data_IF_678252749480
#
_entry.id   IF_678252749480
#
_cell.length_a   1.000
_cell.length_b   1.000
_cell.length_c   1.000
_cell.angle_alpha   90.00
_cell.angle_beta   90.00
_cell.angle_gamma   90.00
#
_symmetry.space_group_name_H-M   'P 1'
#
loop_
_entity.id
_entity.type
_entity.pdbx_description
1 polymer ?
#
# COMPACT_ATOMS: atom_id res chain seq x y z
N UNK A 1 25.36 12.17 -5.12
CA UNK A 1 24.84 10.88 -5.17
C UNK A 1 25.72 9.63 -4.17
N UNK A 2 25.08 8.76 -3.98
CA UNK A 2 25.71 8.06 -3.07
C UNK A 2 27.05 6.91 -3.38
N UNK A 3 27.48 6.94 -4.96
CA UNK A 3 28.96 6.47 -5.01
C UNK A 3 29.68 7.49 -5.88
N UNK A 4 29.40 8.99 -5.59
CA UNK A 4 29.99 10.64 -6.05
C UNK A 4 29.85 9.79 -8.02
N UNK A 5 29.34 9.55 -8.82
CA UNK A 5 29.36 9.20 -10.11
C UNK A 5 27.72 11.10 -10.22
N UNK A 6 28.07 10.77 -11.73
CA UNK A 6 27.16 11.65 -12.33
C UNK A 6 26.01 11.27 -12.83
N UNK A 7 24.69 11.38 -12.40
CA UNK A 7 23.72 10.16 -12.65
C UNK A 7 22.71 11.67 -12.93
N UNK A 8 21.86 10.80 -14.50
CA UNK A 8 20.80 11.50 -15.22
C UNK A 8 19.63 11.45 -14.23
N UNK A 9 18.99 12.71 -13.99
CA UNK A 9 17.73 12.76 -13.03
C UNK A 9 16.72 12.44 -14.01
N UNK A 10 15.92 12.06 -13.50
CA UNK A 10 14.73 11.95 -14.58
C UNK A 10 13.77 13.02 -14.26
N UNK A 11 12.88 13.02 -15.49
CA UNK A 11 12.17 14.45 -15.13
C UNK A 11 11.41 14.41 -14.12
N UNK A 12 11.14 13.68 -13.50
CA UNK A 12 9.94 12.80 -12.62
C UNK A 12 10.27 13.62 -11.01
N UNK A 13 11.74 13.56 -10.78
CA UNK A 13 12.69 13.70 -9.91
C UNK A 13 13.40 15.31 -9.81
N UNK A 14 12.90 16.38 -10.90
CA UNK A 14 13.66 17.34 -11.26
C UNK A 14 13.19 18.12 -9.64
N UNK A 15 14.43 19.02 -8.99
CA UNK A 15 14.10 20.05 -7.66
C UNK A 15 13.20 20.83 -7.79
N UNK A 16 12.95 21.90 -9.41
CA UNK A 16 12.30 22.95 -9.46
C UNK A 16 10.66 22.64 -8.96
N UNK A 17 10.19 21.00 -9.51
CA UNK A 17 8.69 20.53 -9.78
C UNK A 17 8.52 18.86 -8.86
N UNK A 18 9.44 18.76 -8.17
CA UNK A 18 9.13 17.45 -7.82
C UNK A 18 7.80 17.09 -7.74
N UNK A 19 7.45 15.87 -8.70
CA UNK A 19 6.59 14.80 -8.81
C UNK A 19 6.26 13.06 -8.00
N UNK A 20 7.43 12.73 -7.58
CA UNK A 20 7.52 11.65 -7.19
C UNK A 20 8.11 11.61 -5.80
N UNK A 21 7.84 10.76 -4.98
CA UNK A 21 8.37 11.20 -3.69
C UNK A 21 9.87 10.24 -3.79
N UNK A 22 10.58 11.05 -3.30
CA UNK A 22 12.00 10.19 -3.76
C UNK A 22 12.21 8.99 -2.58
N UNK A 23 11.62 8.98 -1.19
CA UNK A 23 11.66 8.04 -0.06
C UNK A 23 11.63 6.87 -0.13
N UNK A 24 10.73 5.89 -1.04
CA UNK A 24 10.15 4.55 -1.50
C UNK A 24 11.50 4.36 -2.22
N UNK A 25 11.77 5.22 -3.29
CA UNK A 25 12.83 4.83 -4.29
C UNK A 25 14.23 4.65 -3.27
N UNK A 26 14.27 5.51 -2.39
CA UNK A 26 16.06 5.70 -1.27
C UNK A 26 15.77 4.62 -0.74
N UNK A 27 14.51 3.79 -1.20
CA UNK A 27 14.26 2.65 0.66
C UNK A 27 14.45 1.72 0.17
N UNK A 28 14.00 2.00 -1.27
CA UNK A 28 14.50 0.07 -1.94
C UNK A 28 15.83 -0.05 -2.91
N UNK A 29 15.62 0.75 -3.47
CA UNK A 29 17.08 1.08 -4.29
C UNK A 29 18.75 1.22 -3.29
N UNK A 30 18.26 2.02 -2.35
CA UNK A 30 19.50 2.93 -1.30
C UNK A 30 19.77 2.16 -0.72
N UNK A 31 18.92 1.26 0.02
CA UNK A 31 19.58 0.35 0.78
C UNK A 31 20.35 -0.65 0.47
N UNK A 32 20.29 -1.17 -0.85
CA UNK A 32 21.19 -1.94 -0.92
C UNK A 32 22.43 -1.22 -1.69
N UNK A 33 22.49 -0.34 -1.71
CA UNK A 33 23.31 0.94 -2.13
C UNK A 33 24.40 1.00 -0.84
N UNK A 34 23.43 1.29 0.08
CA UNK A 34 24.40 1.37 1.09
C UNK A 34 25.29 -0.20 1.67
N UNK A 35 24.18 -1.28 1.93
CA UNK A 35 24.71 -2.08 1.82
C UNK A 35 26.64 -2.66 1.35
N UNK A 36 26.29 -2.30 -0.36
CA UNK A 36 27.29 -2.27 -1.04
C UNK A 36 28.56 -2.04 -0.32
N UNK A 37 27.92 -0.35 -0.29
CA UNK A 37 29.67 0.93 0.26
C UNK A 37 29.81 0.39 1.86
N UNK A 38 28.96 -0.34 2.58
CA UNK A 38 29.48 -0.92 3.32
C UNK A 38 30.39 -2.29 3.24
N UNK A 39 30.15 -2.89 2.57
CA UNK A 39 30.38 -4.37 2.33
C UNK A 39 31.94 -4.04 1.60
N UNK A 40 31.37 -3.10 0.29
CA UNK A 40 32.84 -2.94 -0.55
C UNK A 40 34.14 -2.59 0.13
N UNK A 41 34.31 -1.72 1.56
CA UNK A 41 35.45 -1.37 2.42
C UNK A 41 35.74 -2.39 2.95
N UNK A 42 34.97 -3.14 3.84
CA UNK A 42 35.61 -4.29 4.34
C UNK A 42 35.93 -5.50 2.91
N UNK A 43 35.59 -6.16 1.98
CA UNK A 43 36.14 -6.46 1.08
C UNK A 43 37.23 -6.16 0.08
N UNK A 44 37.45 -5.15 -0.20
CA UNK A 44 38.76 -3.95 -0.27
C UNK A 44 40.04 -4.44 0.25
N UNK A 45 39.89 -4.13 1.84
CA UNK A 45 40.38 -4.49 3.22
C UNK A 45 41.24 -5.88 3.09
N UNK A 46 40.08 -7.06 3.46
CA UNK A 46 40.81 -8.19 3.43
C UNK A 46 40.54 -9.18 1.78
N UNK A 47 40.21 -8.89 0.88
CA UNK A 47 39.99 -9.94 -0.31
C UNK A 47 40.90 -8.97 -1.77
N UNK A 48 40.91 -8.04 -1.43
CA UNK A 48 41.23 -6.88 -2.55
C UNK A 48 40.43 -6.67 -3.61
N UNK A 49 39.04 -7.12 -3.60
CA UNK A 49 37.73 -7.09 -4.61
C UNK A 49 37.12 -5.99 -4.49
N UNK A 50 36.75 -5.56 -5.89
CA UNK A 50 35.81 -4.14 -5.91
C UNK A 50 34.58 -4.85 -6.14
N UNK A 51 33.75 -4.83 -5.17
CA UNK A 51 32.82 -4.58 -5.31
C UNK A 51 31.89 -3.95 -5.84
N UNK A 52 32.60 -2.39 -6.49
CA UNK A 52 31.78 -1.45 -7.09
C UNK A 52 31.70 -1.66 -8.49
N UNK A 53 31.01 -3.12 -8.96
CA UNK A 53 31.17 -3.28 -10.67
C UNK A 53 29.41 -2.59 -11.09
N UNK A 54 29.10 -2.62 -11.79
CA UNK A 54 27.80 -1.98 -12.78
C UNK A 54 26.87 -3.28 -12.48
N UNK A 55 27.53 -4.38 -12.42
CA UNK A 55 26.42 -5.45 -12.50
C UNK A 55 25.90 -5.75 -10.85
N UNK A 56 26.77 -5.83 -10.36
CA UNK A 56 26.14 -5.68 -8.53
C UNK A 56 24.97 -4.16 -8.60
N UNK A 57 25.18 -3.41 -9.37
CA UNK A 57 24.73 -2.21 -8.92
C UNK A 57 23.05 -2.00 -9.56
N UNK A 58 22.66 -3.19 -10.47
CA UNK A 58 21.78 -3.43 -10.72
C UNK A 58 21.35 -4.45 -10.65
N UNK A 59 22.13 -5.50 -10.44
CA UNK A 59 21.34 -6.95 -9.69
C UNK A 59 21.19 -7.26 -7.90
N UNK A 60 21.57 -6.13 -7.44
CA UNK A 60 21.22 -6.11 -5.93
C UNK A 60 20.09 -5.78 -5.39
N UNK A 61 19.65 -4.57 -6.19
CA UNK A 61 18.20 -4.10 -6.04
C UNK A 61 17.32 -4.96 -6.44
N UNK A 62 17.32 -5.74 -7.63
CA UNK A 62 16.58 -6.64 -8.27
C UNK A 62 16.37 -8.27 -7.60
N UNK A 63 17.27 -8.02 -6.39
CA UNK A 63 17.46 -9.31 -5.51
C UNK A 63 16.70 -8.73 -4.65
N UNK A 64 16.98 -7.78 -3.95
CA UNK A 64 16.28 -7.49 -3.27
C UNK A 64 14.80 -6.92 -2.81
N UNK A 65 13.71 -6.59 -4.11
CA UNK A 65 12.60 -6.00 -4.38
C UNK A 65 12.10 -7.74 -5.08
N UNK A 66 12.95 -8.85 -5.16
CA UNK A 66 12.88 -9.94 -5.26
C UNK A 66 12.20 -10.63 -4.21
N UNK A 67 12.96 -10.24 -3.11
CA UNK A 67 12.63 -10.95 -1.70
C UNK A 67 11.36 -9.96 -0.88
N UNK A 68 11.75 -8.90 -1.43
CA UNK A 68 10.43 -7.74 -0.97
C UNK A 68 9.07 -8.48 -1.32
N UNK A 69 9.31 -8.99 -2.65
CA UNK A 69 7.76 -9.93 -3.54
C UNK A 69 7.13 -11.15 -2.88
N UNK A 70 8.12 -11.66 -1.98
CA UNK A 70 7.75 -12.82 -1.41
C UNK A 70 6.31 -12.32 0.15
N UNK A 71 6.85 -10.74 0.44
CA UNK A 71 5.49 -10.30 1.19
C UNK A 71 4.60 -10.68 1.12
N UNK A 72 4.23 -10.54 -0.82
CA UNK A 72 2.76 -10.91 -1.52
C UNK A 72 2.24 -12.40 -1.13
N UNK A 73 3.57 -13.36 -1.44
CA UNK A 73 2.92 -14.33 -1.02
C UNK A 73 2.26 -14.96 0.16
N UNK A 74 3.20 -14.16 1.37
CA UNK A 74 3.14 -14.54 3.37
C UNK A 74 1.46 -14.21 3.06
N UNK A 75 1.15 -12.59 2.70
CA UNK A 75 0.14 -12.22 2.69
C UNK A 75 -1.35 -13.26 2.30
N UNK A 76 -1.08 -13.99 0.87
CA UNK A 76 -2.30 -14.42 0.17
C UNK A 76 -2.44 -15.65 0.75
N UNK A 77 -1.47 -16.71 1.46
CA UNK A 77 -1.08 -17.77 2.46
C UNK A 77 -2.13 -17.21 3.70
N UNK A 78 -1.87 -16.19 4.08
CA UNK A 78 -2.61 -15.89 6.00
C UNK A 78 -3.84 -15.45 5.31
N UNK A 79 -4.10 -14.99 4.11
CA UNK A 79 -5.66 -14.47 3.85
C UNK A 79 -6.25 -15.93 3.45
N UNK A 80 -5.97 -16.95 2.62
CA UNK A 80 -6.55 -17.99 2.90
C UNK A 80 -6.02 -18.74 4.27
N UNK A 81 -5.54 -18.54 4.63
CA UNK A 81 -5.45 -19.24 6.27
C UNK A 81 -7.50 -18.71 7.22
N UNK A 82 -7.74 -17.47 6.92
CA UNK A 82 -8.14 -16.70 7.60
C UNK A 82 -9.69 -17.08 7.15
N UNK A 83 -9.79 -17.56 5.42
CA UNK A 83 -10.85 -17.94 4.62
C UNK A 83 -11.14 -19.39 4.40
N UNK A 84 -9.99 -20.29 5.35
CA UNK A 84 -11.00 -21.41 5.19
C UNK A 84 -10.70 -22.29 4.18
N UNK A 85 -9.58 -21.16 2.88
CA UNK A 85 -9.44 -21.79 1.44
C UNK A 85 -7.85 -22.83 1.60
N UNK A 86 -8.07 -23.47 0.72
CA UNK A 86 -6.54 -23.64 -0.44
C UNK A 86 -5.99 -23.06 -0.82
N UNK A 87 -4.67 -23.05 0.28
CA UNK A 87 -3.99 -21.81 -0.03
C UNK A 87 -3.08 -22.54 -0.92
N UNK A 88 -2.71 -23.96 -0.85
CA UNK A 88 -1.59 -24.30 -1.83
C UNK A 88 -1.66 -24.07 -3.38
N UNK A 89 -3.09 -23.95 -4.34
CA UNK A 89 -3.70 -24.19 -5.52
C UNK A 89 -3.22 -22.86 -5.75
N UNK A 90 -3.39 -21.97 -4.63
CA UNK A 90 -3.71 -20.73 -4.64
C UNK A 90 -2.48 -19.50 -4.98
N UNK A 91 -1.13 -20.23 -4.40
CA UNK A 91 -0.11 -19.57 -4.30
C UNK A 91 0.32 -20.51 -5.36
N UNK A 92 0.51 -21.49 -5.99
CA UNK A 92 0.48 -22.05 -7.49
C UNK A 92 0.37 -21.09 -8.61
N UNK A 93 -1.00 -21.02 -8.61
CA UNK A 93 -1.69 -20.25 -9.60
C UNK A 93 -0.91 -18.51 -9.29
N UNK A 94 -0.61 -18.03 -8.50
CA UNK A 94 -0.15 -16.57 -8.13
C UNK A 94 1.32 -16.61 -8.19
N UNK A 95 2.38 -17.16 -8.41
CA UNK A 95 3.28 -17.76 -8.42
C UNK A 95 3.60 -17.93 -10.46
N UNK A 96 2.86 -18.60 -11.05
CA UNK A 96 2.94 -19.06 -12.08
C UNK A 96 3.00 -17.52 -12.99
N UNK A 97 2.07 -16.95 -12.60
CA UNK A 97 1.45 -15.67 -12.99
C UNK A 97 2.65 -14.94 -13.71
N UNK A 98 2.72 -14.49 -15.08
CA UNK A 98 3.68 -13.87 -15.78
C UNK A 98 3.76 -12.10 -14.82
N UNK A 99 3.56 -12.29 -14.15
CA UNK A 99 3.59 -10.42 -13.23
C UNK A 99 4.37 -10.81 -12.52
N UNK A 100 3.83 -11.76 -11.72
CA UNK A 100 4.47 -12.51 -10.64
C UNK A 100 6.29 -12.98 -10.57
N UNK A 101 6.40 -13.33 -12.10
CA UNK A 101 8.01 -13.67 -12.51
C UNK A 101 8.56 -12.72 -12.87
N UNK A 102 8.07 -11.41 -13.85
CA UNK A 102 8.77 -11.04 -14.93
C UNK A 102 8.53 -9.26 -14.32
N UNK A 103 7.90 -8.97 -13.88
CA UNK A 103 7.47 -7.39 -13.45
C UNK A 103 7.87 -7.62 -11.65
N UNK A 104 7.89 -8.24 -10.82
CA UNK A 104 7.55 -8.19 -9.36
C UNK A 104 9.25 -8.42 -9.22
N UNK A 105 10.29 -9.22 -9.50
CA UNK A 105 11.47 -9.26 -9.60
C UNK A 105 12.07 -8.22 -10.16
N UNK A 106 11.43 -6.94 -10.58
CA UNK A 106 12.39 -6.01 -11.49
C UNK A 106 11.80 -4.36 -10.24
N UNK A 107 12.65 -3.25 -10.47
CA UNK A 107 12.69 -2.20 -9.48
C UNK A 107 11.91 -1.25 -10.11
N UNK A 108 10.59 -1.70 -10.17
CA UNK A 108 9.13 -1.21 -10.47
C UNK A 108 8.79 -0.75 -9.18
N UNK A 109 8.32 1.38 -9.74
CA UNK A 109 7.20 1.25 -8.46
C UNK A 109 5.84 0.49 -8.70
N UNK A 110 5.58 -0.28 -9.27
CA UNK A 110 4.14 -1.00 -9.55
C UNK A 110 4.21 -2.25 -8.91
N UNK A 111 5.86 -2.95 -8.16
CA UNK A 111 5.95 -3.74 -7.72
C UNK A 111 5.61 -3.26 -6.39
N UNK A 112 6.08 -2.27 -5.87
CA UNK A 112 6.35 -1.83 -4.35
C UNK A 112 4.20 -1.10 -3.99
N UNK A 113 3.67 -0.61 -5.30
CA UNK A 113 2.07 -0.74 -5.15
C UNK A 113 1.43 -2.35 -5.05
N UNK A 114 2.04 -3.09 -5.53
CA UNK A 114 1.59 -4.48 -5.50
C UNK A 114 1.66 -5.10 -3.84
N UNK A 115 3.11 -5.09 -3.66
CA UNK A 115 3.55 -5.19 -2.16
C UNK A 115 2.41 -4.56 -1.12
N UNK A 116 2.24 -2.78 -0.89
CA UNK A 116 1.74 -2.52 0.03
C UNK A 116 -0.26 -2.92 -0.40
N UNK A 117 -0.59 -2.87 -1.80
CA UNK A 117 -1.64 -3.77 -1.79
C UNK A 117 -2.01 -4.68 -1.18
N UNK A 118 -1.45 -5.62 -0.91
CA UNK A 118 -1.00 -6.88 -0.93
C UNK A 118 -1.39 -7.20 0.83
N UNK A 119 -0.64 -6.50 1.24
CA UNK A 119 -0.60 -5.89 2.98
C UNK A 119 -1.73 -5.25 3.35
N UNK A 120 -2.34 -4.37 2.46
CA UNK A 120 -3.61 -3.80 3.14
C UNK A 120 -4.79 -5.04 3.05
N UNK A 121 -4.94 -5.57 1.92
CA UNK A 121 -5.75 -6.60 1.67
C UNK A 121 -5.66 -7.91 3.01
N UNK A 122 -4.50 -7.54 2.91
CA UNK A 122 -4.70 -8.72 4.79
C UNK A 122 -4.50 -8.19 6.16
N UNK A 123 -4.68 -6.87 5.96
CA UNK A 123 -4.94 -6.32 6.95
C UNK A 123 -6.43 -6.23 7.21
N UNK A 124 -6.81 -5.62 6.07
CA UNK A 124 -8.40 -5.72 6.10
C UNK A 124 -8.63 -7.13 5.82
N UNK A 125 -8.80 -7.90 5.72
CA UNK A 125 -9.34 -9.27 6.00
C UNK A 125 -8.89 -9.58 7.54
N UNK A 126 -8.13 -9.53 8.24
CA UNK A 126 -7.89 -10.00 9.47
C UNK A 126 -8.86 -8.95 9.94
N UNK A 127 -9.40 -7.87 10.06
CA UNK A 127 -10.19 -7.11 10.50
C UNK A 127 -11.88 -7.57 10.10
N UNK A 128 -11.75 -7.55 9.34
CA UNK A 128 -13.12 -7.84 9.17
C UNK A 128 -13.32 -9.22 9.47
N UNK A 129 -12.72 -10.61 9.55
CA UNK A 129 -12.46 -11.62 10.43
C UNK A 129 -12.87 -11.60 11.79
N UNK A 130 -11.91 -10.96 12.43
CA UNK A 130 -12.10 -10.38 13.62
C UNK A 130 -13.25 -9.94 14.43
N UNK A 131 -13.91 -8.49 13.37
CA UNK A 131 -14.83 -8.04 13.67
C UNK A 131 -16.08 -9.15 13.35
N UNK A 132 -16.25 -9.52 12.22
CA UNK A 132 -17.14 -10.75 11.80
C UNK A 132 -17.77 -11.65 12.99
N UNK A 133 -17.00 -12.51 13.76
CA UNK A 133 -16.86 -13.29 14.97
C UNK A 133 -17.22 -12.44 16.57
N UNK A 134 -16.91 -11.42 16.43
CA UNK A 134 -17.49 -10.54 17.90
C UNK A 134 -18.89 -10.00 17.28
N UNK A 135 -19.06 -9.67 16.30
CA UNK A 135 -20.58 -9.14 15.81
C UNK A 135 -21.70 -10.20 15.66
N UNK A 136 -21.49 -11.16 15.27
CA UNK A 136 -22.20 -12.48 15.55
C UNK A 136 -22.26 -13.07 16.51
N UNK A 137 -21.43 -13.05 17.76
CA UNK A 137 -21.51 -13.00 18.79
C UNK A 137 -22.49 -12.52 19.71
N UNK A 138 -22.37 -10.92 19.63
CA UNK A 138 -23.26 -9.84 19.97
C UNK A 138 -24.69 -10.11 19.81
N UNK A 139 -25.05 -10.13 18.28
CA UNK A 139 -26.32 -10.29 17.59
C UNK A 139 -26.60 -11.41 18.22
N UNK A 140 -26.26 -12.26 19.02
CA UNK A 140 -26.47 -13.72 18.92
C UNK A 140 -27.12 -13.67 20.71
N UNK A 141 -26.07 -13.04 21.54
CA UNK A 141 -27.04 -12.52 23.16
C UNK A 141 -27.71 -11.79 22.80
N UNK A 142 -27.77 -10.60 22.38
CA UNK A 142 -28.75 -9.51 21.84
C UNK A 142 -30.46 -10.15 21.29
N UNK A 143 -30.16 -11.39 21.08
CA UNK A 143 -31.45 -12.10 20.02
C UNK A 143 -31.57 -13.03 21.37
N UNK A 144 -31.11 -13.63 22.30
CA UNK A 144 -31.11 -14.59 23.25
C UNK A 144 -32.05 -13.56 24.39
N UNK A 145 -31.13 -12.24 24.47
CA UNK A 145 -32.26 -11.20 25.77
C UNK A 145 -33.21 -10.73 25.49
N UNK A 146 -33.44 -10.43 24.19
CA UNK A 146 -34.74 -10.17 23.85
C UNK A 146 -35.83 -11.52 24.15
N UNK A 147 -35.42 -12.69 23.45
CA UNK A 147 -36.47 -13.98 23.50
C UNK A 147 -36.77 -14.37 25.28
N UNK A 148 -35.76 -13.97 26.02
CA UNK A 148 -35.73 -14.23 27.64
C UNK A 148 -36.69 -13.95 28.56
N UNK A 149 -37.24 -14.98 29.25
CA UNK A 149 -38.48 -14.25 29.95
C UNK A 149 -38.14 -13.99 31.25
N UNK A 150 -37.16 -14.73 31.64
CA UNK A 150 -36.69 -14.57 33.32
C UNK A 150 -35.80 -13.41 33.59
N UNK A 151 -35.59 -12.32 33.98
CA UNK A 151 -34.74 -11.29 34.83
C UNK A 151 -33.00 -12.18 34.58
N UNK A 152 -32.82 -13.01 35.70
CA UNK A 152 -31.54 -13.83 36.15
C UNK A 152 -31.25 -13.99 34.07
N UNK A 153 -31.87 -14.41 33.48
CA UNK A 153 -31.26 -14.82 31.99
C UNK A 153 -30.99 -13.52 31.45
N UNK A 154 -31.82 -12.56 31.10
CA UNK A 154 -31.26 -11.29 30.67
C UNK A 154 -30.20 -10.47 31.66
N UNK A 155 -30.42 -10.61 32.85
CA UNK A 155 -29.07 -10.05 33.43
C UNK A 155 -27.31 -11.21 32.92
N UNK A 156 -28.09 -12.02 32.56
CA UNK A 156 -26.74 -13.30 31.98
C UNK A 156 -26.63 -12.54 31.04
N UNK A 157 -27.39 -12.61 30.10
CA UNK A 157 -26.92 -12.29 28.52
C UNK A 157 -26.52 -11.07 28.49
N UNK A 158 -26.77 -10.19 29.17
CA UNK A 158 -26.09 -8.77 29.45
C UNK A 158 -24.94 -8.84 29.45
N UNK A 159 -24.73 -8.91 31.50
CA UNK A 159 -23.30 -9.36 31.27
C UNK A 159 -22.27 -10.19 30.41
N UNK A 160 -22.90 -10.99 29.29
CA UNK A 160 -21.81 -11.54 28.39
C UNK A 160 -21.81 -10.82 27.36
N UNK A 161 -22.70 -9.98 27.13
CA UNK A 161 -22.36 -8.95 25.97
C UNK A 161 -21.48 -7.99 26.41
N UNK A 162 -21.87 -7.80 27.38
CA UNK A 162 -21.03 -6.55 27.39
C UNK A 162 -19.38 -7.10 28.62
N UNK A 163 -18.99 -8.52 28.77
CA UNK A 163 -17.72 -9.40 28.37
C UNK A 163 -16.83 -9.03 26.69
N UNK A 164 -17.44 -8.73 25.92
CA UNK A 164 -17.07 -8.86 24.76
C UNK A 164 -15.89 -7.77 24.11
N UNK A 165 -14.69 -8.05 23.83
CA UNK A 165 -13.98 -6.78 23.47
C UNK A 165 -14.68 -5.65 22.46
N UNK A 166 -14.56 -4.80 23.15
CA UNK A 166 -14.74 -3.27 22.51
C UNK A 166 -13.85 -3.92 20.82
N UNK A 167 -14.97 -2.66 20.00
CA UNK A 167 -14.23 -2.71 18.69
C UNK A 167 -12.65 -2.00 18.51
N UNK A 168 -11.94 -2.86 18.01
CA UNK A 168 -10.45 -2.43 17.91
C UNK A 168 -10.52 -1.94 16.17
N UNK A 169 -9.48 -0.58 16.49
CA UNK A 169 -8.91 0.59 15.84
C UNK A 169 -7.83 0.70 15.92
N UNK A 170 -6.77 -0.83 16.62
CA UNK A 170 -5.75 -0.84 16.88
C UNK A 170 -4.93 -0.96 15.29
N UNK A 171 -5.49 -1.16 14.27
CA UNK A 171 -4.84 -1.47 12.78
C UNK A 171 -5.56 -0.62 11.92
N UNK A 172 -5.98 0.79 12.36
CA UNK A 172 -6.12 1.84 11.62
C UNK A 172 -5.46 2.67 11.54
N UNK A 173 -3.85 2.75 12.52
CA UNK A 173 -3.18 3.22 12.08
C UNK A 173 -2.06 2.60 10.79
N UNK A 174 -2.25 1.41 11.10
CA UNK A 174 -1.54 0.66 9.94
C UNK A 174 -1.90 0.64 8.72
N UNK A 175 -3.25 0.86 8.76
CA UNK A 175 -4.29 0.83 7.21
C UNK A 175 -3.75 2.17 6.66
N UNK A 176 -4.10 3.49 7.28
CA UNK A 176 -3.54 4.87 7.15
C UNK A 176 -1.87 4.85 6.86
N UNK A 177 -0.76 4.21 7.21
CA UNK A 177 0.24 4.70 7.28
C UNK A 177 0.93 3.67 5.70
N UNK A 178 -0.08 2.42 5.25
CA UNK A 178 0.23 2.03 4.34
C UNK A 178 -0.42 2.81 2.89
N UNK A 179 -1.70 3.54 3.13
CA UNK A 179 -2.11 4.03 2.20
C UNK A 179 -1.55 5.16 2.16
N UNK A 180 -1.23 6.01 2.76
CA UNK A 180 -0.05 7.29 2.68
C UNK A 180 1.09 6.53 1.80
N UNK A 181 1.84 5.86 2.24
CA UNK A 181 2.89 5.08 1.67
C UNK A 181 2.65 5.03 0.29
N UNK A 182 1.31 4.02 -0.11
CA UNK A 182 1.26 3.74 -1.56
C UNK A 182 1.19 5.19 -2.27
N UNK A 183 0.69 5.95 -1.63
CA UNK A 183 -0.39 7.28 -2.66
C UNK A 183 1.12 8.14 -2.54
N UNK A 184 2.13 8.13 -1.80
CA UNK A 184 3.38 9.13 -2.06
C UNK A 184 4.34 8.49 -2.92
N UNK A 185 3.90 6.46 -3.07
CA UNK A 185 4.80 6.20 -4.10
C UNK A 185 4.13 6.61 -5.49
N UNK A 186 2.99 6.32 -5.78
CA UNK A 186 1.97 6.87 -6.67
C UNK A 186 0.99 7.15 -6.63
N UNK A 187 -0.05 8.34 -6.81
CA UNK A 187 -0.94 8.73 -6.79
C UNK A 187 -2.16 7.60 -7.63
N UNK A 188 -1.68 7.04 -7.78
CA UNK A 188 -2.91 5.75 -8.89
C UNK A 188 -3.13 5.05 -7.62
N UNK A 189 -2.49 5.02 -6.78
CA UNK A 189 -2.72 4.01 -5.48
C UNK A 189 -3.74 3.69 -4.81
N UNK A 190 -4.74 5.26 -4.98
CA UNK A 190 -6.06 5.50 -4.30
C UNK A 190 -6.73 4.52 -5.12
N UNK A 191 -6.45 4.53 -6.36
CA UNK A 191 -7.66 3.66 -6.82
C UNK A 191 -7.75 1.93 -6.04
N UNK A 192 -6.31 1.45 -6.08
CA UNK A 192 -5.78 0.21 -5.26
C UNK A 192 -6.50 -0.11 -4.03
N UNK A 193 -6.21 1.11 -3.00
CA UNK A 193 -6.48 0.98 -1.81
C UNK A 193 -8.19 1.70 -1.41
N UNK A 194 -9.29 1.99 -2.27
CA UNK A 194 -10.10 2.36 -2.11
C UNK A 194 -11.42 1.15 -1.90
N UNK A 195 -11.25 0.49 -2.74
CA UNK A 195 -11.92 -1.32 -2.37
C UNK A 195 -11.90 -2.01 -1.06
N UNK A 196 -10.41 -2.16 -0.63
CA UNK A 196 -10.11 -2.86 0.57
C UNK A 196 -10.23 -1.49 1.74
N UNK A 197 -10.08 -0.46 1.79
CA UNK A 197 -10.50 0.84 2.83
C UNK A 197 -12.06 0.39 2.94
N UNK A 198 -12.67 0.43 1.91
CA UNK A 198 -14.30 0.59 1.97
C UNK A 198 -14.91 -0.15 2.34
N UNK A 199 -14.56 -1.99 2.09
CA UNK A 199 -15.22 -3.04 2.64
C UNK A 199 -14.96 -2.79 4.16
N UNK A 200 -13.71 -2.03 4.81
CA UNK A 200 -12.93 -1.89 5.95
C UNK A 200 -14.21 -1.11 6.86
N UNK A 201 -14.37 -0.01 6.20
CA UNK A 201 -15.20 0.56 6.58
C UNK A 201 -16.42 0.57 6.71
N UNK A 202 -17.25 -0.17 6.22
CA UNK A 202 -18.59 -1.39 6.08
C UNK A 202 -18.75 -2.63 7.01
N UNK A 203 -17.39 -2.64 7.23
CA UNK A 203 -17.36 -3.76 8.58
C UNK A 203 -18.43 -3.92 9.33
N UNK A 204 -19.39 -4.67 9.34
CA UNK A 204 -20.43 -4.72 10.62
C UNK A 204 -21.82 -3.93 10.21
N UNK A 205 -21.84 -3.22 9.33
CA UNK A 205 -23.21 -2.55 8.39
C UNK A 205 -24.29 -3.47 8.10
N UNK A 206 -25.55 -3.16 8.97
CA UNK A 206 -26.32 -4.13 8.81
C UNK A 206 -26.54 -4.99 9.97
N UNK A 207 -25.61 -5.36 11.08
CA UNK A 207 -25.85 -5.90 12.05
C UNK A 207 -26.82 -5.11 13.43
N UNK A 208 -27.37 -5.60 14.42
CA UNK A 208 -27.96 -5.15 15.15
C UNK A 208 -26.89 -4.04 16.34
N UNK A 209 -25.64 -4.63 16.09
CA UNK A 209 -24.70 -4.13 17.48
C UNK A 209 -24.08 -2.79 16.33
N UNK A 210 -24.24 -2.36 15.17
CA UNK A 210 -22.80 -1.44 14.62
C UNK A 210 -23.62 -0.86 13.61
N UNK A 211 -23.50 0.43 13.83
CA UNK A 211 -24.91 1.54 13.55
C UNK A 211 -23.77 2.39 12.00
N UNK A 212 -24.25 3.15 11.56
CA UNK A 212 -23.89 4.42 10.82
C UNK A 212 -22.79 5.52 11.62
N UNK A 213 -22.66 5.78 12.86
CA UNK A 213 -22.08 6.15 14.15
C UNK A 213 -20.94 5.36 13.73
N UNK A 214 -20.68 4.16 13.81
CA UNK A 214 -19.71 3.40 13.89
C UNK A 214 -18.97 3.54 12.42
N UNK A 215 -19.60 4.04 11.53
CA UNK A 215 -19.09 4.28 10.04
C UNK A 215 -18.47 5.56 9.97
N UNK A 216 -19.11 6.51 10.32
CA UNK A 216 -18.24 7.86 10.62
C UNK A 216 -16.82 8.31 11.32
N UNK A 217 -17.54 7.53 12.65
CA UNK A 217 -15.64 7.25 14.00
C UNK A 217 -15.09 6.39 13.03
N UNK A 218 -14.89 5.58 12.19
CA UNK A 218 -13.72 4.79 11.61
C UNK A 218 -13.56 5.90 10.45
N UNK A 219 -14.62 6.31 9.49
CA UNK A 219 -13.55 7.79 8.36
C UNK A 219 -12.93 8.38 9.30
N UNK A 220 -13.64 9.38 10.44
CA UNK A 220 -12.81 10.54 10.65
C UNK A 220 -11.21 9.78 11.73
N UNK A 221 -11.00 8.89 12.18
CA UNK A 221 -10.16 8.05 12.99
C UNK A 221 -9.16 7.49 11.83
N UNK A 222 -9.45 6.85 10.88
CA UNK A 222 -8.43 6.53 9.27
C UNK A 222 -8.06 8.31 8.66
N UNK A 223 -8.32 9.65 8.56
CA UNK A 223 -8.47 10.48 8.93
C UNK A 223 -7.40 11.36 9.56
N UNK A 224 -7.60 11.18 10.72
CA UNK A 224 -6.40 11.77 11.97
C UNK A 224 -5.72 10.54 11.91
N UNK A 225 -5.65 9.24 11.38
CA UNK A 225 -4.13 8.26 11.47
C UNK A 225 -3.53 8.31 10.09
N UNK A 226 -3.89 9.10 9.13
CA UNK A 226 -3.22 9.54 8.05
C UNK A 226 -2.24 10.80 8.50
N UNK A 227 -2.62 11.56 9.47
CA UNK A 227 -1.98 13.24 9.44
C UNK A 227 -0.83 12.66 9.60
N UNK A 228 0.02 11.54 10.80
CA UNK A 228 1.17 11.73 10.70
C UNK A 228 1.89 11.44 10.05
N UNK A 229 1.70 10.15 9.01
CA UNK A 229 2.24 9.74 7.99
C UNK A 229 2.10 10.74 6.68
N UNK A 230 1.31 11.40 6.56
CA UNK A 230 1.71 12.37 5.60
C UNK A 230 2.66 13.73 5.92
N UNK A 231 2.64 13.67 7.23
CA UNK A 231 3.98 15.10 7.53
C UNK A 231 4.96 13.98 7.23
N UNK A 232 4.76 13.45 7.97
CA UNK A 232 6.79 12.71 8.36
C UNK A 232 7.06 12.63 6.09
N UNK A 233 6.11 12.15 5.32
CA UNK A 233 6.74 12.10 3.67
C UNK A 233 6.77 13.44 3.69
N UNK A 234 5.84 14.50 3.76
CA UNK A 234 5.89 15.59 3.59
C UNK A 234 7.71 16.28 3.69
N UNK A 235 8.07 16.00 5.10
CA UNK A 235 8.95 16.57 5.87
C UNK A 235 10.34 16.16 5.33
N UNK A 236 10.10 14.31 4.88
CA UNK A 236 11.03 13.58 4.31
C UNK A 236 11.60 14.16 2.40
N UNK A 237 10.18 14.60 1.92
CA UNK A 237 10.77 14.49 0.64
C UNK A 237 10.90 15.79 0.45
N UNK A 238 10.63 17.36 1.16
CA UNK A 238 10.65 18.34 1.40
C UNK A 238 12.49 18.60 1.97
N UNK A 239 13.07 18.00 2.77
CA UNK A 239 14.57 17.21 3.13
C UNK A 239 15.29 17.26 2.05
N UNK A 240 14.65 16.07 1.26
CA UNK A 240 15.76 15.64 0.18
C UNK A 240 15.75 16.36 -0.77
N UNK A 241 14.86 17.10 -1.27
CA UNK A 241 14.85 18.58 -2.67
C UNK A 241 15.14 19.90 -2.16
N UNK A 242 15.79 19.80 -1.27
CA UNK A 242 16.54 20.92 -0.88
C UNK A 242 15.05 22.21 -0.07
N UNK A 243 14.48 22.08 -0.01
CA UNK A 243 13.08 23.12 0.14
C UNK A 243 13.23 23.40 1.57
N UNK A 244 13.61 22.28 2.28
CA UNK A 244 13.51 22.52 3.73
C UNK A 244 15.18 22.29 4.47
N UNK A 245 15.66 23.24 4.86
CA UNK A 245 17.22 23.40 5.32
C UNK A 245 17.21 22.88 6.44
N UNK A 246 17.94 22.41 7.23
CA UNK A 246 18.32 22.41 8.91
C UNK A 246 18.32 23.97 9.59
N UNK A 247 19.30 24.58 8.46
CA UNK A 247 19.82 25.95 8.73
C UNK A 247 18.48 26.85 8.86
N UNK A 248 17.50 26.80 7.83
CA UNK A 248 16.15 27.75 7.82
C UNK A 248 15.18 27.06 9.27
N UNK A 249 15.29 25.83 9.57
CA UNK A 249 14.55 25.26 10.60
C UNK A 249 14.87 26.01 12.48
N UNK A 250 16.14 26.01 11.92
CA UNK A 250 17.28 26.53 13.33
C UNK A 250 17.11 28.23 13.31
N UNK A 251 16.24 28.71 12.49
CA UNK A 251 16.60 30.19 12.13
C UNK A 251 14.75 30.86 12.21
N UNK A 252 13.70 29.65 12.51
CA UNK A 252 12.43 29.77 12.06
C UNK A 252 11.99 30.50 10.95
N UNK A 253 12.74 30.42 9.90
CA UNK A 253 12.28 31.05 8.55
C UNK A 253 11.37 30.15 7.72
N UNK A 254 10.88 29.10 8.61
CA UNK A 254 9.73 28.15 7.47
C UNK A 254 9.11 28.77 7.45
N UNK A 255 8.52 28.47 5.64
CA UNK A 255 7.37 29.37 5.31
C UNK A 255 6.35 28.16 4.56
N UNK A 256 5.47 28.31 4.63
CA UNK A 256 4.47 27.30 3.61
C UNK A 256 5.09 26.88 2.25
N UNK A 257 5.56 27.23 1.97
CA UNK A 257 6.41 27.36 0.45
C UNK A 257 7.16 26.44 0.52
N UNK A 258 8.66 26.19 1.76
CA UNK A 258 9.28 25.30 1.88
C UNK A 258 8.74 23.67 2.10
N UNK A 259 7.19 23.59 1.85
CA UNK A 259 6.77 22.21 2.58
C UNK A 259 6.38 21.55 0.79
N UNK A 260 6.45 20.49 0.58
CA UNK A 260 6.29 19.74 -1.03
C UNK A 260 5.57 18.94 -0.61
N UNK A 261 4.40 18.93 -1.43
CA UNK A 261 3.39 17.72 -1.49
C UNK A 261 3.61 16.95 -2.87
N UNK A 262 4.04 16.06 -3.12
CA UNK A 262 4.75 15.25 -4.27
C UNK A 262 2.99 14.68 -4.90
N UNK A 263 1.97 14.60 -4.32
CA UNK A 263 0.79 13.55 -4.78
C UNK A 263 0.18 14.54 -5.36
N UNK A 264 0.22 16.32 -5.02
CA UNK A 264 -0.45 17.04 -5.34
C UNK A 264 -0.14 17.56 -6.65
N UNK A 265 1.31 18.21 -6.82
CA UNK A 265 2.32 18.25 -7.89
C UNK A 265 2.27 17.03 -8.98
N UNK A 266 1.36 15.91 -8.47
CA UNK A 266 1.59 14.97 -9.76
C UNK A 266 0.31 15.29 -10.24
N UNK A 267 -0.79 15.62 -9.53
CA UNK A 267 -1.93 15.79 -9.89
C UNK A 267 -2.42 16.93 -11.04
N UNK A 268 -1.26 18.06 -10.28
CA UNK A 268 -1.19 19.64 -11.01
C UNK A 268 -0.53 19.27 -12.84
N UNK A 269 0.67 18.12 -12.53
CA UNK A 269 1.01 17.75 -13.83
C UNK A 269 0.18 17.44 -15.00
N UNK A 270 -0.07 16.03 -14.28
CA UNK A 270 -1.03 15.24 -15.19
C UNK A 270 -2.29 15.74 -15.79
N UNK A 271 -2.77 17.28 -14.95
CA UNK A 271 -4.00 17.93 -15.22
C UNK A 271 -3.95 18.26 -16.75
N UNK A 272 -2.42 18.97 -16.93
CA UNK A 272 -1.99 19.95 -18.41
C UNK A 272 -2.16 19.08 -19.22
N UNK A 273 -2.81 18.87 -20.47
CA UNK A 273 -2.66 18.26 -21.63
C UNK A 273 -1.45 18.77 -22.23
N UNK A 274 -0.95 19.58 -22.34
CA UNK A 274 0.39 19.57 -23.19
C UNK A 274 1.52 18.78 -22.42
N UNK A 275 1.72 18.75 -21.31
CA UNK A 275 2.55 18.25 -20.44
C UNK A 275 2.35 16.40 -20.88
N UNK A 276 0.80 15.85 -21.21
CA UNK A 276 0.79 14.55 -21.80
C UNK A 276 0.79 14.31 -23.13
N UNK A 277 1.16 15.36 -23.97
CA UNK A 277 1.42 15.19 -25.22
C UNK A 277 2.79 15.03 -25.68
N UNK A 278 3.57 15.17 -24.44
CA UNK A 278 4.93 15.04 -24.84
C UNK A 278 5.28 13.79 -24.54
N UNK A 279 4.55 12.87 -23.19
CA UNK A 279 4.77 11.28 -23.28
C UNK A 279 3.98 10.17 -24.22
N UNK A 280 3.70 10.83 -25.12
CA UNK A 280 2.55 10.18 -26.16
C UNK A 280 1.16 9.78 -25.90
N UNK A 281 0.25 10.40 -26.41
CA UNK A 281 -1.03 10.04 -26.07
C UNK A 281 -1.54 8.72 -27.02
N UNK A 282 -2.01 7.72 -26.12
CA UNK A 282 -2.72 6.47 -26.37
C UNK A 282 -4.43 6.35 -26.43
N UNK A 283 -4.61 5.83 -27.17
CA UNK A 283 -6.31 5.40 -27.77
C UNK A 283 -6.49 4.25 -26.30
N UNK A 284 -7.90 4.84 -25.51
CA UNK A 284 -7.71 4.00 -24.41
C UNK A 284 -8.36 2.69 -24.49
N UNK A 285 -8.71 2.52 -26.01
CA UNK A 285 -9.05 1.15 -26.45
C UNK A 285 -8.14 -0.12 -26.45
N UNK A 286 -6.49 0.77 -26.25
CA UNK A 286 -5.61 0.10 -26.67
C UNK A 286 -5.50 -0.17 -24.79
N UNK A 287 -6.02 -0.14 -24.05
CA UNK A 287 -5.93 -0.21 -22.87
C UNK A 287 -6.50 -1.19 -21.84
N UNK A 288 -7.98 -1.75 -23.06
CA UNK A 288 -8.74 -3.10 -22.45
C UNK A 288 -8.24 -3.41 -23.36
N UNK A 289 -8.19 -4.20 -24.80
CA UNK A 289 -7.62 -4.49 -25.70
C UNK A 289 -6.28 -5.23 -26.21
N UNK A 290 -6.05 -4.51 -25.80
CA UNK A 290 -3.98 -5.01 -25.73
C UNK A 290 -3.69 -5.10 -24.22
N UNK A 291 -3.73 -3.83 -23.36
CA UNK A 291 -2.63 -4.63 -22.07
C UNK A 291 -3.38 -5.34 -21.37
N UNK A 292 -4.81 -5.45 -21.17
CA UNK A 292 -5.42 -6.55 -20.11
C UNK A 292 -5.31 -8.39 -20.71
N UNK A 293 -5.06 -8.51 -21.81
CA UNK A 293 -4.77 -9.82 -22.18
C UNK A 293 -3.15 -9.90 -21.90
N UNK A 294 -2.69 -8.71 -22.67
CA UNK A 294 -0.81 -8.85 -22.16
C UNK A 294 -0.53 -9.26 -20.89
N UNK A 295 -1.38 -8.59 -19.85
CA UNK A 295 -0.95 -8.73 -18.49
C UNK A 295 -1.64 -9.61 -17.55
N UNK A 296 -2.41 -9.89 -18.58
CA UNK A 296 -3.33 -11.35 -17.29
C UNK A 296 -3.68 -12.33 -18.06
N UNK A 297 -3.32 -12.65 -19.67
CA UNK A 297 -2.85 -14.01 -20.58
C UNK A 297 -4.50 -14.07 -20.62
N UNK A 298 -4.47 -15.43 -20.63
CA UNK A 298 -6.06 -16.22 -20.64
C UNK A 298 -6.94 -15.72 -19.64
N UNK A 299 -6.61 -15.04 -18.11
CA UNK A 299 -7.39 -14.81 -17.18
C UNK A 299 -7.86 -13.08 -17.48
N UNK A 300 -7.31 -12.80 -18.38
CA UNK A 300 -7.59 -11.19 -18.76
C UNK A 300 -8.50 -11.55 -20.04
N UNK A 301 -8.42 -12.45 -21.00
CA UNK A 301 -9.75 -12.73 -22.07
C UNK A 301 -10.96 -13.43 -21.32
N UNK A 302 -10.84 -14.47 -20.38
CA UNK A 302 -11.86 -14.75 -19.56
C UNK A 302 -12.37 -13.64 -18.70
N UNK A 303 -11.94 -12.55 -18.14
CA UNK A 303 -12.57 -11.65 -17.39
C UNK A 303 -13.46 -10.54 -18.31
N UNK A 304 -12.69 -10.19 -19.50
CA UNK A 304 -13.42 -9.47 -20.24
C UNK A 304 -14.49 -10.11 -21.16
N UNK A 305 -14.52 -11.30 -21.42
CA UNK A 305 -16.03 -12.25 -21.22
C UNK A 305 -16.92 -12.08 -20.38
N UNK A 306 -16.69 -12.33 -19.04
CA UNK A 306 -17.38 -12.26 -18.06
C UNK A 306 -18.03 -11.19 -17.67
N UNK A 307 -17.33 -9.86 -17.83
CA UNK A 307 -17.42 -8.65 -17.80
C UNK A 307 -18.78 -8.37 -19.21
N UNK A 308 -18.74 -8.51 -20.40
CA UNK A 308 -19.53 -8.64 -21.67
C UNK A 308 -20.97 -9.58 -21.18
N UNK A 309 -20.67 -10.65 -20.06
CA UNK A 309 -22.36 -11.42 -19.69
C UNK A 309 -22.50 -10.80 -18.61
N UNK A 310 -22.14 -9.98 -17.75
CA UNK A 310 -22.61 -9.32 -16.61
C UNK A 310 -23.40 -8.17 -16.80
N UNK A 311 -23.13 -7.19 -18.42
CA UNK A 311 -23.46 -6.08 -18.76
C UNK A 311 -25.02 -6.73 -19.87
N UNK A 312 -25.27 -7.84 -20.11
CA UNK A 312 -26.40 -8.31 -20.82
C UNK A 312 -27.06 -9.11 -20.13
#
# INVERSE_FOLDING_TARGET
>A
DRFDVDVYKPWEYNATFPIRSALVSQVVVGVPYTIVNILARYFSYYFQISLRTPYILVILPRLFICLLSFISDYCLYRICCISSQNYRIRLIIYSSSFIMMTYATRTFSNTIELILNSILIYYVSRCMAASERIILQSDHFSERYDKAKNIVEKVKYYKLRASLPSHSLNHCLILATITVIGVFNRPTFVAFALAPIFFWLQRGLGSRSVGFTDFHIRIFMFVICCIPTILFMIIADSFYFGYLTLSEIWKLEVGINNFIVTPVNFLRYNSATKNLAEHGIHPRYFHFLVNVPLLFNVLGIIGIVTFGKMLH
#
